data_IF_111326461021
#
_entry.id   IF_111326461021
#
_cell.length_a   1.000
_cell.length_b   1.000
_cell.length_c   1.000
_cell.angle_alpha   90.00
_cell.angle_beta   90.00
_cell.angle_gamma   90.00
#
_symmetry.space_group_name_H-M   'P 1'
#
loop_
_entity.id
_entity.type
_entity.pdbx_description
1 polymer ?
#
# COMPACT_ATOMS: atom_id res chain seq x y z
N UNK A 1 4.01 -9.63 16.05
CA UNK A 1 3.66 -9.73 17.52
C UNK A 1 1.81 -9.01 17.40
N UNK A 2 1.17 -9.37 18.32
CA UNK A 2 -0.11 -8.94 18.37
C UNK A 2 -0.29 -8.25 19.58
N UNK A 3 -0.96 -7.10 19.91
CA UNK A 3 -0.98 -6.42 21.38
C UNK A 3 -2.55 -5.88 21.36
N UNK A 4 -2.71 -6.28 22.73
CA UNK A 4 -4.19 -6.41 22.40
C UNK A 4 -4.35 -4.36 23.69
N UNK A 5 -5.69 -4.00 23.21
CA UNK A 5 -5.81 -2.55 23.92
C UNK A 5 -7.21 -2.75 24.73
N UNK A 6 -7.40 -1.99 25.47
CA UNK A 6 -8.54 -1.97 26.25
C UNK A 6 -9.04 -0.48 25.56
N UNK A 7 -10.12 -0.67 25.12
CA UNK A 7 -10.86 0.76 24.88
C UNK A 7 -12.11 1.13 25.63
N UNK A 8 -12.44 2.29 25.98
CA UNK A 8 -13.35 3.03 27.08
C UNK A 8 -14.35 3.72 25.77
N UNK A 9 -15.53 2.85 25.94
CA UNK A 9 -16.40 3.77 24.71
C UNK A 9 -17.97 4.04 25.21
N UNK A 10 -18.55 5.21 24.80
CA UNK A 10 -20.06 4.66 25.23
C UNK A 10 -20.75 3.69 24.76
N UNK A 11 -22.03 3.30 25.84
CA UNK A 11 -22.50 1.98 25.43
C UNK A 11 -23.54 2.20 24.15
N UNK A 12 -23.48 3.15 23.96
CA UNK A 12 -24.38 3.57 22.45
C UNK A 12 -24.17 3.41 21.54
N UNK A 13 -22.80 3.84 21.53
CA UNK A 13 -21.83 3.65 20.32
C UNK A 13 -21.25 2.47 20.31
N UNK A 14 -20.57 1.49 21.51
CA UNK A 14 -20.57 0.41 21.09
C UNK A 14 -21.38 -0.73 20.53
N UNK A 15 -22.91 -0.59 20.71
CA UNK A 15 -24.20 -0.92 20.39
C UNK A 15 -24.22 -0.89 18.60
N UNK A 16 -23.82 0.29 18.78
CA UNK A 16 -24.13 0.94 16.85
C UNK A 16 -22.76 0.15 16.47
N UNK A 17 -21.46 -0.03 16.72
CA UNK A 17 -20.27 -0.52 15.97
C UNK A 17 -20.54 -1.88 15.70
N UNK A 18 -21.15 -2.72 17.11
CA UNK A 18 -21.39 -4.24 16.85
C UNK A 18 -22.33 -4.03 15.41
N UNK A 19 -23.78 -3.26 15.86
CA UNK A 19 -24.74 -3.57 14.69
C UNK A 19 -23.91 -3.51 13.30
N UNK A 20 -23.25 -2.44 12.76
CA UNK A 20 -22.26 -1.91 11.47
C UNK A 20 -21.67 -3.17 11.84
N UNK A 21 -20.74 -3.67 12.06
CA UNK A 21 -20.00 -4.51 11.80
C UNK A 21 -20.62 -5.99 11.20
N UNK A 22 -22.10 -6.14 12.21
CA UNK A 22 -22.34 -7.27 11.67
C UNK A 22 -23.29 -7.18 9.80
N UNK A 23 -23.74 -6.15 9.81
CA UNK A 23 -24.57 -5.57 8.26
C UNK A 23 -23.48 -5.32 7.44
N UNK A 24 -22.33 -5.19 7.81
CA UNK A 24 -21.21 -4.58 6.96
C UNK A 24 -19.91 -6.19 6.54
N UNK A 25 -20.23 -7.02 7.03
CA UNK A 25 -19.84 -8.45 7.17
C UNK A 25 -18.56 -8.57 7.60
N UNK A 26 -17.99 -8.15 8.51
CA UNK A 26 -16.89 -8.48 9.63
C UNK A 26 -16.90 -9.08 10.27
N UNK A 27 -16.27 -9.87 10.84
CA UNK A 27 -16.54 -11.11 12.16
C UNK A 27 -16.95 -10.24 13.50
N UNK A 28 -15.82 -9.59 13.77
CA UNK A 28 -15.95 -9.52 15.29
C UNK A 28 -15.44 -7.42 15.21
N UNK A 29 -16.22 -7.11 16.50
CA UNK A 29 -15.82 -5.60 16.31
C UNK A 29 -14.89 -5.31 16.63
N UNK A 30 -13.81 -5.75 17.02
CA UNK A 30 -12.24 -5.49 17.37
C UNK A 30 -11.99 -5.46 15.37
N UNK A 31 -12.14 -5.98 14.38
CA UNK A 31 -11.49 -5.91 12.88
C UNK A 31 -12.49 -4.61 12.82
N UNK A 32 -13.63 -4.89 12.76
CA UNK A 32 -13.71 -3.16 12.43
C UNK A 32 -13.19 -2.09 12.83
N UNK A 33 -13.08 -2.23 14.04
CA UNK A 33 -12.43 -0.82 14.73
C UNK A 33 -10.67 -1.10 13.87
N UNK A 34 -10.45 -2.10 13.98
CA UNK A 34 -8.48 -2.28 13.75
C UNK A 34 -8.73 -1.74 11.74
N UNK A 35 -9.90 -2.22 11.09
CA UNK A 35 -9.61 -1.46 9.77
C UNK A 35 -10.18 -0.05 9.73
N UNK A 36 -11.31 0.28 10.27
CA UNK A 36 -11.59 1.29 10.31
C UNK A 36 -10.14 2.43 10.69
N UNK A 37 -9.28 2.08 12.09
CA UNK A 37 -8.28 2.71 12.30
C UNK A 37 -7.14 2.83 11.31
N UNK A 38 -6.97 1.97 10.17
CA UNK A 38 -5.87 1.42 9.45
C UNK A 38 -6.50 2.16 7.96
N UNK A 39 -7.95 2.33 7.91
CA UNK A 39 -7.82 3.41 6.88
C UNK A 39 -7.64 4.74 7.45
N UNK A 40 -8.16 5.31 8.48
CA UNK A 40 -8.00 6.67 8.85
C UNK A 40 -6.30 7.30 9.08
N UNK A 41 -5.48 5.92 9.24
CA UNK A 41 -4.19 6.19 9.17
C UNK A 41 -3.06 6.27 8.12
N UNK A 42 -4.03 4.97 7.40
CA UNK A 42 -3.29 4.93 5.93
C UNK A 42 -3.93 5.76 4.73
N UNK A 43 -5.22 6.49 4.87
CA UNK A 43 -5.62 7.00 3.54
C UNK A 43 -5.07 8.32 3.23
N UNK A 44 -3.96 9.08 4.11
CA UNK A 44 -3.63 9.94 3.89
C UNK A 44 -1.73 9.35 4.07
N UNK A 45 -1.29 8.62 3.81
CA UNK A 45 -0.03 8.52 2.89
C UNK A 45 -0.12 9.01 1.75
N UNK A 46 -0.11 10.55 1.78
CA UNK A 46 1.11 11.03 0.78
C UNK A 46 2.13 10.60 0.18
N UNK A 47 2.38 9.80 -0.17
CA UNK A 47 3.51 9.38 -1.09
C UNK A 47 4.35 10.29 -0.63
N UNK A 48 5.19 10.02 0.04
CA UNK A 48 6.52 11.07 0.67
C UNK A 48 7.26 11.52 -0.74
N UNK A 49 7.42 12.25 -1.12
CA UNK A 49 7.84 12.93 -2.32
C UNK A 49 9.35 11.80 -2.97
N UNK A 50 9.69 11.50 -2.55
CA UNK A 50 10.65 10.73 -2.33
C UNK A 50 10.63 9.30 -3.45
N UNK A 51 9.71 8.45 -2.85
CA UNK A 51 8.51 7.28 -3.90
C UNK A 51 8.10 7.88 -5.26
N UNK A 52 7.55 9.04 -4.76
CA UNK A 52 7.27 9.89 -6.27
C UNK A 52 8.34 9.97 -7.19
N UNK A 53 9.53 10.52 -7.01
CA UNK A 53 10.61 10.34 -7.75
C UNK A 53 11.16 9.55 -8.09
N UNK A 54 11.12 8.26 -7.42
CA UNK A 54 11.69 7.01 -7.97
C UNK A 54 10.18 6.49 -9.05
N UNK A 55 9.10 6.69 -8.67
CA UNK A 55 7.91 6.29 -9.37
C UNK A 55 8.45 6.90 -10.94
N UNK A 56 8.65 8.04 -10.97
CA UNK A 56 9.08 8.91 -12.11
C UNK A 56 10.40 8.83 -12.58
N UNK A 57 11.41 7.67 -11.54
CA UNK A 57 12.72 7.44 -12.17
C UNK A 57 12.48 6.66 -13.19
N UNK A 58 13.55 6.79 -14.62
CA UNK A 58 13.62 5.62 -15.42
C UNK A 58 13.81 4.45 -15.21
N UNK A 59 14.35 4.38 -14.09
CA UNK A 59 14.47 3.08 -13.56
C UNK A 59 13.47 2.23 -13.08
N UNK A 60 12.29 2.70 -12.88
CA UNK A 60 11.16 1.94 -12.79
C UNK A 60 10.21 1.39 -14.01
N UNK A 61 10.46 2.41 -14.89
CA UNK A 61 9.84 2.32 -16.25
C UNK A 61 10.79 1.25 -17.27
N UNK A 62 11.50 0.49 -16.98
CA UNK A 62 11.97 -0.64 -17.37
C UNK A 62 11.08 -1.75 -18.59
N UNK A 63 10.18 -0.60 -19.59
CA UNK A 63 9.90 -1.23 -20.89
C UNK A 63 10.93 0.14 -21.57
N UNK A 64 11.79 -0.62 -21.91
CA UNK A 64 12.75 0.32 -22.77
C UNK A 64 12.20 0.70 -23.81
N UNK A 65 12.01 2.05 -24.33
CA UNK A 65 11.41 2.33 -25.94
C UNK A 65 12.24 0.96 -26.78
N UNK A 66 11.55 0.62 -27.74
CA UNK A 66 12.33 -0.46 -28.88
C UNK A 66 13.71 0.32 -29.28
N UNK A 67 13.93 1.54 -29.25
CA UNK A 67 15.29 2.36 -30.26
C UNK A 67 16.02 2.25 -28.80
N UNK A 68 15.99 2.00 -27.76
CA UNK A 68 16.78 2.11 -26.40
C UNK A 68 16.78 0.79 -26.35
N UNK A 69 16.24 0.00 -26.11
CA UNK A 69 16.56 -1.66 -26.48
C UNK A 69 17.56 -2.07 -27.43
N UNK A 70 17.76 -2.06 -28.64
CA UNK A 70 18.24 -1.94 -29.93
C UNK A 70 19.84 -1.48 -29.36
N UNK A 71 19.64 -0.61 -28.71
CA UNK A 71 21.45 0.06 -28.79
C UNK A 71 22.02 -0.65 -27.11
N UNK A 72 21.43 -1.17 -26.65
CA UNK A 72 21.79 -1.93 -24.89
C UNK A 72 22.16 -3.35 -26.05
N UNK A 73 21.30 -3.99 -26.65
CA UNK A 73 21.91 -5.32 -26.99
C UNK A 73 22.97 -5.13 -28.07
N UNK A 74 23.42 -3.95 -28.50
CA UNK A 74 24.54 -3.64 -29.33
C UNK A 74 26.12 -3.88 -28.69
N UNK A 75 25.39 -3.09 -27.46
CA UNK A 75 26.82 -2.59 -26.59
C UNK A 75 26.91 -4.52 -25.58
N UNK A 76 26.22 -4.78 -25.94
CA UNK A 76 26.45 -6.66 -25.18
C UNK A 76 27.16 -7.16 -26.06
N UNK A 77 26.41 -7.29 -27.05
CA UNK A 77 27.74 -7.78 -28.12
C UNK A 77 28.44 -7.29 -28.32
N UNK A 78 29.23 -6.25 -28.01
CA UNK A 78 30.19 -5.69 -28.02
C UNK A 78 30.92 -6.41 -26.68
N UNK A 79 30.63 -6.02 -25.76
CA UNK A 79 31.41 -6.74 -24.22
C UNK A 79 31.18 -8.01 -24.67
N UNK A 80 30.34 -9.13 -25.35
CA UNK A 80 31.06 -10.76 -25.77
C UNK A 80 31.86 -10.72 -26.58
N UNK A 81 31.96 -9.75 -27.50
CA UNK A 81 33.21 -10.12 -28.55
C UNK A 81 34.67 -9.91 -27.98
N UNK A 82 35.23 -9.14 -26.47
CA UNK A 82 35.99 -9.41 -25.69
C UNK A 82 36.29 -10.55 -25.05
#
# INVERSE_FOLDING_TARGET
MSTQINLRLPEDFHKQAIHYAKTHGFLNVQEFFREAVREKIFDNVEIRQKYLERLNSKEANTFLSNDESKEFEKELEKRAML
#
